data_IF_187715028357
#
_entry.id   IF_187715028357
#
_cell.length_a   1.000
_cell.length_b   1.000
_cell.length_c   1.000
_cell.angle_alpha   90.00
_cell.angle_beta   90.00
_cell.angle_gamma   90.00
#
_symmetry.space_group_name_H-M   'P 1'
#
loop_
_entity.id
_entity.type
_entity.pdbx_description
1 polymer ?
#
# COMPACT_ATOMS: atom_id res chain seq x y z
N UNK A 1 -1.59 4.02 -15.67
CA UNK A 1 -0.58 4.52 -14.54
C UNK A 1 -1.71 5.19 -13.58
N UNK A 2 -1.17 4.90 -12.41
CA UNK A 2 -2.15 5.95 -11.42
C UNK A 2 -0.85 5.77 -9.81
N UNK A 3 -1.45 6.63 -9.35
CA UNK A 3 -0.83 6.55 -7.70
C UNK A 3 -2.15 6.39 -6.60
N UNK A 4 -1.44 5.62 -5.58
CA UNK A 4 -2.40 6.00 -4.18
C UNK A 4 -1.60 6.68 -3.13
N UNK A 5 -2.09 7.40 -2.85
CA UNK A 5 -1.64 8.21 -1.38
C UNK A 5 -2.44 7.65 -0.23
N UNK A 6 -1.83 7.42 0.81
CA UNK A 6 -2.31 7.39 2.06
C UNK A 6 -3.00 8.66 2.47
N UNK A 7 -4.54 8.85 3.65
CA UNK A 7 -5.13 10.00 4.02
C UNK A 7 -4.17 11.07 4.32
N UNK A 8 -4.37 12.41 3.85
CA UNK A 8 -3.54 13.50 4.01
C UNK A 8 -1.91 13.54 4.02
N UNK A 9 -1.55 12.55 3.14
CA UNK A 9 -0.14 13.03 2.46
C UNK A 9 0.17 14.37 2.13
N UNK A 10 1.04 15.07 2.10
CA UNK A 10 2.03 14.20 2.99
C UNK A 10 2.21 14.69 4.21
N UNK A 11 0.80 15.86 4.76
CA UNK A 11 0.64 16.15 6.21
C UNK A 11 0.73 14.78 7.46
N UNK A 12 0.54 13.79 7.36
CA UNK A 12 0.47 13.30 7.77
C UNK A 12 -0.96 12.53 8.27
N UNK A 13 -1.36 10.95 8.10
CA UNK A 13 -2.30 10.05 8.51
C UNK A 13 -2.62 10.40 9.02
N UNK A 14 -3.89 10.28 9.72
CA UNK A 14 -4.70 10.12 10.96
C UNK A 14 -4.76 8.86 11.94
N UNK A 15 -4.95 8.93 12.89
CA UNK A 15 -5.25 7.72 13.61
C UNK A 15 -6.38 6.57 13.39
N UNK A 16 -6.30 5.25 13.92
CA UNK A 16 -7.89 4.09 14.14
C UNK A 16 -7.74 4.13 12.40
N UNK A 17 -7.10 4.41 11.78
CA UNK A 17 -7.57 4.43 10.26
C UNK A 17 -7.68 2.64 9.61
N UNK A 18 -8.18 2.29 8.91
CA UNK A 18 -8.85 1.04 8.01
C UNK A 18 -8.92 1.48 6.76
N UNK A 19 -7.86 1.50 5.60
CA UNK A 19 -8.05 1.78 4.50
C UNK A 19 -8.01 0.59 3.36
N UNK A 20 -8.93 0.46 2.53
CA UNK A 20 -8.38 -0.56 1.67
C UNK A 20 -8.14 0.29 0.01
N UNK A 21 -7.26 0.06 -1.02
CA UNK A 21 -7.52 0.03 -2.00
C UNK A 21 -7.45 -1.00 -3.35
N UNK A 22 -8.01 -1.32 -3.99
CA UNK A 22 -8.07 -2.23 -4.63
C UNK A 22 -7.72 -1.40 -6.51
N UNK A 23 -6.71 -2.56 -7.07
CA UNK A 23 -6.26 -1.89 -8.07
C UNK A 23 -6.28 -2.65 -8.79
N UNK A 24 -7.01 -2.68 -10.34
CA UNK A 24 -7.12 -3.46 -11.46
C UNK A 24 -6.61 -2.84 -12.59
N UNK A 25 -5.92 -3.66 -13.13
CA UNK A 25 -5.11 -3.82 -14.58
C UNK A 25 -5.99 -4.62 -15.38
N UNK A 26 -5.92 -4.56 -17.18
CA UNK A 26 -6.35 -5.57 -17.75
C UNK A 26 -5.78 -7.40 -17.62
N UNK A 27 -7.08 -7.98 -17.60
CA UNK A 27 -6.76 -9.43 -17.62
C UNK A 27 -5.45 -10.10 -18.35
N UNK A 28 -4.52 -10.79 -17.72
CA UNK A 28 -3.22 -10.91 -18.59
C UNK A 28 -2.27 -9.85 -17.98
N UNK A 29 -2.59 -8.81 -17.69
CA UNK A 29 -1.20 -7.85 -17.22
C UNK A 29 -0.77 -8.21 -15.72
N UNK A 30 0.66 -7.62 -15.59
CA UNK A 30 0.93 -7.38 -13.63
C UNK A 30 0.95 -6.27 -13.65
N UNK A 31 0.67 -5.87 -12.34
CA UNK A 31 0.78 -5.00 -11.86
C UNK A 31 2.14 -4.34 -10.91
N UNK A 32 2.68 -3.22 -11.35
CA UNK A 32 4.25 -2.64 -10.81
C UNK A 32 3.82 -1.79 -9.81
N UNK A 33 4.54 -1.83 -8.50
CA UNK A 33 4.21 -0.74 -7.67
C UNK A 33 5.63 -0.08 -7.09
N UNK A 34 6.04 1.31 -7.53
CA UNK A 34 6.89 2.18 -6.80
C UNK A 34 6.47 2.59 -5.78
N UNK A 35 7.17 2.61 -4.41
CA UNK A 35 6.94 3.44 -3.45
C UNK A 35 8.03 4.85 -3.21
N UNK A 36 7.56 5.70 -3.32
CA UNK A 36 8.54 7.05 -3.62
C UNK A 36 8.44 7.77 -2.10
N UNK A 37 7.30 7.54 -1.10
CA UNK A 37 7.90 7.86 -0.12
C UNK A 37 7.20 6.86 0.84
N UNK A 38 7.52 6.52 1.95
CA UNK A 38 7.16 5.85 3.22
C UNK A 38 7.75 6.16 4.65
N UNK A 39 6.19 6.20 5.16
CA UNK A 39 6.83 6.76 6.70
C UNK A 39 5.66 6.51 7.48
N UNK A 40 5.89 5.33 8.22
CA UNK A 40 4.84 4.65 8.92
C UNK A 40 5.35 4.57 10.62
N UNK A 41 4.38 4.79 11.75
CA UNK A 41 4.79 4.34 12.72
C UNK A 41 5.12 2.91 12.89
N UNK A 42 6.40 2.82 13.10
CA UNK A 42 7.05 1.07 12.78
C UNK A 42 6.46 0.04 13.82
N UNK A 43 5.99 -0.88 13.36
CA UNK A 43 5.27 -1.83 14.62
C UNK A 43 3.73 -1.82 14.62
N UNK A 44 3.54 -0.80 14.72
CA UNK A 44 2.03 -0.36 15.34
C UNK A 44 0.98 -0.01 13.99
N UNK A 45 1.86 0.50 12.68
CA UNK A 45 0.57 0.72 11.52
C UNK A 45 1.54 0.30 10.30
N UNK A 46 0.52 -0.39 9.33
CA UNK A 46 1.03 -1.75 8.53
C UNK A 46 0.57 -1.55 7.14
N UNK A 47 1.13 -1.52 6.19
CA UNK A 47 0.63 -1.78 4.83
C UNK A 47 1.00 -3.14 4.34
N UNK A 48 -0.06 -3.76 4.42
CA UNK A 48 -0.12 -4.83 3.61
C UNK A 48 -0.52 -4.85 2.20
N UNK A 49 0.39 -5.90 1.35
CA UNK A 49 0.26 -5.77 -0.09
C UNK A 49 -0.20 -7.40 -0.77
N UNK A 50 -1.77 -7.62 -1.27
CA UNK A 50 -2.51 -8.58 -1.42
C UNK A 50 -2.26 -9.09 -3.29
N UNK A 51 -2.00 -10.36 -3.42
CA UNK A 51 -2.65 -10.59 -4.58
C UNK A 51 -3.70 -10.92 -5.21
N UNK A 52 -4.57 -10.15 -5.58
CA UNK A 52 -5.85 -10.41 -5.87
C UNK A 52 -7.02 -9.12 -4.77
N UNK A 53 -8.81 -9.61 -4.76
CA UNK A 53 -9.10 -8.67 -3.99
C UNK A 53 -9.79 -8.92 -3.23
N UNK A 54 -9.68 -10.44 -2.71
CA UNK A 54 -9.94 -10.99 -1.29
C UNK A 54 -8.96 -10.46 -0.02
N UNK A 55 -10.12 -10.05 1.29
CA UNK A 55 -8.90 -10.46 2.19
C UNK A 55 -7.93 -11.84 2.54
N UNK A 56 -8.28 -12.76 1.66
CA UNK A 56 -7.61 -14.09 2.13
C UNK A 56 -7.14 -14.21 1.06
N UNK A 57 -6.30 -12.93 -0.11
CA UNK A 57 -5.54 -13.10 -0.98
C UNK A 57 -4.12 -13.06 -0.34
N UNK A 58 -3.16 -13.98 -1.12
CA UNK A 58 -1.72 -14.36 -0.80
C UNK A 58 -0.99 -12.65 -0.97
N UNK A 59 -0.48 -12.67 1.20
CA UNK A 59 0.23 -11.17 0.91
C UNK A 59 1.36 -11.73 0.51
N UNK A 60 2.14 -11.02 -0.02
CA UNK A 60 3.29 -10.21 -0.64
C UNK A 60 4.33 -9.53 -0.73
N UNK A 61 3.73 -8.67 0.48
CA UNK A 61 4.36 -7.38 1.14
C UNK A 61 3.60 -6.78 2.60
N UNK A 62 4.57 -7.12 3.74
CA UNK A 62 4.18 -6.02 4.83
C UNK A 62 5.31 -5.11 4.85
N UNK A 63 4.93 -3.66 5.32
CA UNK A 63 5.24 -3.11 5.42
C UNK A 63 5.07 -1.78 6.61
N UNK A 64 5.95 -1.21 7.51
CA UNK A 64 6.15 -0.43 8.29
C UNK A 64 7.21 0.12 8.89
N UNK A 65 6.97 1.46 9.51
CA UNK A 65 8.07 2.24 9.68
C UNK A 65 8.64 3.10 8.64
N UNK A 66 10.13 3.87 8.32
CA UNK A 66 10.02 4.49 7.84
C UNK A 66 11.18 4.30 6.52
N UNK A 67 11.55 3.30 6.22
CA UNK A 67 12.06 2.19 5.30
C UNK A 67 11.35 2.37 4.13
N UNK A 68 11.51 2.79 2.78
CA UNK A 68 10.99 2.88 1.76
C UNK A 68 11.28 1.35 0.78
N UNK A 69 9.91 0.52 0.95
CA UNK A 69 10.14 -0.73 0.35
C UNK A 69 10.75 -0.73 -1.01
N UNK A 70 11.45 -1.96 -1.92
CA UNK A 70 11.66 -1.89 -2.78
C UNK A 70 10.33 -2.11 -3.85
N UNK A 71 10.44 -2.13 -5.24
CA UNK A 71 9.93 -2.38 -6.10
C UNK A 71 8.97 -3.86 -5.71
N UNK A 72 7.79 -3.93 -5.95
CA UNK A 72 7.05 -4.81 -5.45
C UNK A 72 6.21 -5.39 -7.30
N UNK A 73 5.78 -6.34 -7.67
CA UNK A 73 5.27 -7.12 -8.84
C UNK A 73 4.42 -7.69 -8.56
N UNK A 74 2.93 -7.98 -8.87
CA UNK A 74 1.83 -8.79 -8.64
C UNK A 74 2.28 -9.97 -9.58
N UNK A 75 1.05 -11.37 -9.11
CA UNK A 75 1.23 -12.47 -10.26
C UNK A 75 0.18 -12.18 -10.99
N UNK A 76 -0.81 -11.30 -10.74
CA UNK A 76 -2.01 -11.07 -11.46
C UNK A 76 -2.91 -9.59 -11.70
N UNK A 77 -3.58 -9.40 -12.19
CA UNK A 77 -4.03 -7.97 -13.09
C UNK A 77 -4.65 -7.33 -11.56
N UNK A 78 -4.80 -7.94 -10.66
CA UNK A 78 -5.25 -7.16 -9.19
C UNK A 78 -4.41 -7.15 -8.28
N UNK A 79 -4.74 -6.13 -7.50
CA UNK A 79 -3.78 -6.46 -5.78
C UNK A 79 -4.46 -4.98 -5.17
N UNK A 80 -4.94 -5.67 -4.07
CA UNK A 80 -5.31 -5.05 -2.90
C UNK A 80 -4.17 -4.34 -1.48
N UNK A 81 -4.00 -2.92 -1.43
CA UNK A 81 -3.79 -2.68 -0.27
C UNK A 81 -3.96 -2.22 0.18
N UNK A 82 -3.97 -2.89 1.74
CA UNK A 82 -4.69 -2.43 3.35
C UNK A 82 -3.58 -1.67 4.04
N UNK A 83 -4.16 -0.34 4.45
CA UNK A 83 -3.62 0.32 5.44
C UNK A 83 -4.43 0.51 6.50
N UNK A 84 -3.27 -0.06 8.13
CA UNK A 84 -4.11 0.22 9.24
C UNK A 84 -2.88 0.58 9.91
N UNK A 85 -3.81 1.70 10.91
CA UNK A 85 -2.73 3.01 11.59
C UNK A 85 -3.84 2.68 13.35
N UNK A 86 -2.84 2.26 14.14
CA UNK A 86 -3.32 2.49 15.35
C UNK A 86 -3.73 3.60 16.17
N UNK A 87 -4.30 4.14 17.39
CA UNK A 87 -4.45 4.55 17.98
C UNK A 87 -4.07 6.13 18.25
N UNK A 88 -2.80 5.63 18.01
CA UNK A 88 -1.39 7.31 18.73
C UNK A 88 -0.92 6.94 17.27
N UNK A 89 0.31 8.35 17.15
CA UNK A 89 1.46 8.30 16.54
C UNK A 89 1.05 8.08 15.27
N UNK A 90 1.79 8.98 14.13
CA UNK A 90 1.60 8.83 12.77
C UNK A 90 2.79 9.68 12.31
N UNK A 91 3.39 8.42 11.08
CA UNK A 91 4.02 9.18 9.96
C UNK A 91 3.38 10.27 8.58
N UNK A 92 4.39 10.85 7.95
CA UNK A 92 3.92 11.50 6.70
C UNK A 92 2.48 10.43 6.02
N UNK A 93 3.42 9.35 5.73
CA UNK A 93 2.49 7.96 5.15
C UNK A 93 3.07 7.68 4.43
N UNK A 94 2.37 7.40 3.10
CA UNK A 94 3.01 6.84 1.86
C UNK A 94 2.60 7.44 0.51
N UNK A 95 3.58 7.36 -0.67
CA UNK A 95 2.96 7.76 -1.75
C UNK A 95 3.32 6.64 -3.14
N UNK A 96 2.45 5.85 -3.42
CA UNK A 96 2.95 4.56 -4.46
C UNK A 96 2.26 5.05 -5.40
N UNK A 97 3.22 4.86 -6.83
CA UNK A 97 2.50 4.81 -8.18
C UNK A 97 2.99 3.64 -8.43
N UNK A 98 1.94 3.05 -9.65
CA UNK A 98 1.65 2.04 -10.17
C UNK A 98 1.09 2.13 -11.70
N UNK A 99 1.89 0.77 -12.29
CA UNK A 99 1.91 0.60 -13.42
C UNK A 99 1.08 -0.91 -14.13
N UNK A 100 0.69 -0.90 -15.20
CA UNK A 100 0.37 -2.19 -15.48
C UNK A 100 0.98 -2.48 -17.31
N UNK A 101 1.59 -4.02 -17.30
CA UNK A 101 1.81 -3.75 -18.81
C UNK A 101 0.90 -4.76 -19.63
#
# INVERSE_FOLDING_TARGET
MGTVLSPDYPEGYGNNLNCIWTIISDPGSRIHLSFNDFDLESQFDFLAIKDGDSPDSPIIGTFTGAEVPSHLTSNGHILRLEFQADHSMSGRGFNITYNSE
#
